data_IF_212078604683
#
_entry.id   IF_212078604683
#
_cell.length_a   1.000
_cell.length_b   1.000
_cell.length_c   1.000
_cell.angle_alpha   90.00
_cell.angle_beta   90.00
_cell.angle_gamma   90.00
#
_symmetry.space_group_name_H-M   'P 1'
#
loop_
_entity.id
_entity.type
_entity.pdbx_description
1 polymer ?
#
# COMPACT_ATOMS: atom_id res chain seq x y z
N UNK A 1 -1.04 -10.05 -8.99
CA UNK A 1 -0.41 -10.14 -10.14
C UNK A 1 0.87 -10.92 -9.78
N UNK A 2 1.14 -11.14 -10.90
CA UNK A 2 2.72 -12.06 -11.02
C UNK A 2 4.12 -11.46 -10.86
N UNK A 3 4.37 -9.98 -10.76
CA UNK A 3 5.34 -9.63 -10.73
C UNK A 3 5.96 -8.88 -11.99
N UNK A 4 5.24 -9.17 -13.32
CA UNK A 4 5.95 -8.69 -14.22
C UNK A 4 5.42 -7.39 -14.37
N UNK A 5 6.05 -6.14 -14.05
CA UNK A 5 5.95 -4.75 -14.14
C UNK A 5 6.30 -4.03 -15.18
N UNK A 6 7.13 -4.63 -16.35
CA UNK A 6 7.11 -3.96 -17.46
C UNK A 6 6.42 -3.97 -18.44
N UNK A 7 5.94 -5.20 -18.71
CA UNK A 7 4.54 -5.82 -18.94
C UNK A 7 3.66 -5.30 -18.83
N UNK A 8 3.31 -4.96 -17.86
CA UNK A 8 2.04 -4.22 -16.69
C UNK A 8 2.59 -3.21 -17.77
N UNK A 9 3.35 -2.66 -17.05
CA UNK A 9 3.16 -1.22 -17.82
C UNK A 9 3.12 -1.06 -19.31
N UNK A 10 3.52 -1.57 -20.31
CA UNK A 10 3.32 -1.95 -21.35
C UNK A 10 1.73 -2.33 -22.06
N UNK A 11 0.85 -3.20 -21.34
CA UNK A 11 -0.34 -3.37 -21.66
C UNK A 11 -1.00 -2.11 -21.11
N UNK A 12 -0.87 -1.76 -19.69
CA UNK A 12 -2.18 -0.29 -19.35
C UNK A 12 -1.85 1.05 -19.91
N UNK A 13 -0.38 1.05 -20.82
CA UNK A 13 -0.23 2.43 -21.88
C UNK A 13 -1.37 1.68 -23.14
N UNK A 14 -1.05 0.63 -23.52
CA UNK A 14 -2.11 0.22 -25.00
C UNK A 14 -3.13 0.17 -24.69
N UNK A 15 -3.92 -0.36 -23.33
CA UNK A 15 -5.12 -0.19 -22.84
C UNK A 15 -5.39 1.41 -22.78
N UNK A 16 -5.09 2.49 -22.28
CA UNK A 16 -4.83 3.98 -22.13
C UNK A 16 -4.81 4.89 -23.32
N UNK A 17 -4.02 4.51 -24.31
CA UNK A 17 -4.05 4.63 -25.47
C UNK A 17 -5.53 4.83 -26.55
N UNK A 18 -6.29 3.78 -26.25
CA UNK A 18 -7.72 3.56 -26.93
C UNK A 18 -8.49 4.11 -25.98
N UNK A 19 -8.07 4.40 -24.28
CA UNK A 19 -9.90 4.43 -23.64
C UNK A 19 -8.93 5.49 -22.22
N UNK A 20 -8.63 6.84 -22.71
CA UNK A 20 -7.87 7.66 -22.06
C UNK A 20 -8.51 7.75 -20.70
N UNK A 21 -9.63 7.75 -20.09
CA UNK A 21 -10.53 8.07 -19.30
C UNK A 21 -10.43 6.21 -18.26
N UNK A 22 -9.69 5.38 -18.80
CA UNK A 22 -9.90 3.96 -18.12
C UNK A 22 -8.58 3.99 -16.45
N UNK A 23 -9.39 4.35 -15.78
CA UNK A 23 -8.69 4.74 -14.01
C UNK A 23 -8.35 3.26 -13.60
N UNK A 24 -9.02 2.21 -14.09
CA UNK A 24 -8.57 0.76 -13.41
C UNK A 24 -6.98 1.21 -14.08
N UNK A 25 -6.73 0.76 -15.60
CA UNK A 25 -5.93 0.31 -16.16
C UNK A 25 -4.36 1.61 -15.90
N UNK A 26 -4.69 3.25 -15.44
CA UNK A 26 -4.22 4.00 -14.76
C UNK A 26 -3.58 3.72 -13.77
N UNK A 27 -4.24 3.13 -12.45
CA UNK A 27 -3.88 2.64 -11.41
C UNK A 27 -2.81 1.50 -11.28
N UNK A 28 -3.03 0.34 -12.06
CA UNK A 28 -1.89 -0.76 -12.39
C UNK A 28 -0.71 -0.44 -13.00
N UNK A 29 -0.81 0.86 -14.12
CA UNK A 29 0.59 1.23 -14.77
C UNK A 29 1.49 2.33 -13.56
N UNK A 30 0.70 3.32 -12.54
CA UNK A 30 0.97 4.12 -11.85
C UNK A 30 1.37 2.90 -10.39
N UNK A 31 1.07 1.61 -10.24
CA UNK A 31 1.76 0.74 -9.49
C UNK A 31 2.65 0.13 -9.77
N UNK A 32 2.69 0.10 -11.21
CA UNK A 32 4.08 -0.73 -11.61
C UNK A 32 5.27 0.39 -11.58
N UNK A 33 5.09 1.02 -12.00
CA UNK A 33 6.11 2.20 -11.85
C UNK A 33 6.99 2.67 -10.63
N UNK A 34 5.96 2.15 -9.48
CA UNK A 34 6.35 2.65 -8.06
C UNK A 34 7.02 1.02 -7.79
N UNK A 35 6.65 0.21 -8.38
CA UNK A 35 7.68 -1.26 -8.07
C UNK A 35 8.75 -1.37 -8.34
N UNK A 36 8.87 -0.51 -10.22
CA UNK A 36 10.61 -0.34 -10.57
C UNK A 36 11.21 0.97 -10.23
N UNK A 37 10.79 1.96 -9.43
CA UNK A 37 11.32 3.08 -8.59
C UNK A 37 11.05 4.28 -9.41
N UNK A 38 10.05 3.96 -10.76
CA UNK A 38 10.14 5.21 -11.67
C UNK A 38 8.97 6.38 -11.10
N UNK A 39 9.62 6.98 -10.10
CA UNK A 39 8.98 7.90 -9.32
C UNK A 39 8.38 9.14 -10.11
N UNK A 40 8.95 8.95 -11.18
CA UNK A 40 8.78 10.47 -12.36
C UNK A 40 7.41 10.32 -12.91
N UNK A 41 7.64 8.68 -13.68
CA UNK A 41 6.66 8.09 -14.66
C UNK A 41 5.24 8.25 -13.46
N UNK A 42 5.38 7.69 -12.30
CA UNK A 42 4.30 7.02 -11.19
C UNK A 42 3.76 8.21 -11.07
N UNK A 43 4.37 9.59 -10.89
CA UNK A 43 3.57 11.02 -10.54
C UNK A 43 3.05 12.01 -11.48
N UNK A 44 3.41 11.75 -12.54
CA UNK A 44 2.46 11.73 -14.22
C UNK A 44 1.15 11.26 -14.26
N UNK A 45 1.33 9.82 -13.87
CA UNK A 45 -0.19 9.30 -13.61
C UNK A 45 -1.00 9.77 -12.29
N UNK A 46 -0.12 10.46 -11.38
CA UNK A 46 -0.59 10.94 -10.17
C UNK A 46 -1.23 12.33 -10.85
N UNK A 47 -0.66 12.83 -11.21
CA UNK A 47 -1.42 14.47 -11.93
C UNK A 47 -2.84 13.97 -13.03
N UNK A 48 -2.51 13.16 -14.12
CA UNK A 48 -3.80 12.41 -14.91
C UNK A 48 -5.05 12.17 -13.67
N UNK A 49 -4.44 11.13 -12.89
CA UNK A 49 -5.87 10.55 -12.13
C UNK A 49 -6.40 11.65 -11.26
N UNK A 50 -5.87 12.81 -10.63
CA UNK A 50 -6.47 14.14 -10.19
C UNK A 50 -7.34 14.66 -11.60
N UNK A 51 -6.79 15.07 -12.39
CA UNK A 51 -7.48 15.51 -13.93
C UNK A 51 -8.74 15.00 -14.45
N UNK A 52 -8.66 13.46 -13.87
CA UNK A 52 -10.19 12.08 -14.65
C UNK A 52 -10.92 12.67 -13.16
N UNK A 53 -10.38 12.62 -12.02
CA UNK A 53 -11.23 12.77 -11.17
C UNK A 53 -12.11 13.65 -10.91
N UNK A 54 -12.25 14.98 -11.09
CA UNK A 54 -12.64 16.44 -11.60
C UNK A 54 -13.55 16.08 -12.95
N UNK A 55 -13.79 15.39 -13.56
CA UNK A 55 -14.41 14.51 -14.20
C UNK A 55 -15.75 13.53 -13.98
N UNK A 56 -15.40 13.00 -12.95
CA UNK A 56 -16.18 11.83 -12.47
C UNK A 56 -17.22 13.49 -11.38
N UNK A 57 -18.19 12.17 -11.91
CA UNK A 57 -19.83 12.52 -11.44
C UNK A 57 -20.08 11.93 -9.84
N UNK A 58 -20.23 12.48 -8.67
CA UNK A 58 -20.92 11.13 -7.74
C UNK A 58 -21.40 10.67 -8.06
N UNK A 59 -21.69 9.26 -8.05
CA UNK A 59 -22.56 8.20 -8.13
C UNK A 59 -24.23 8.36 -7.21
N UNK A 60 -25.22 8.01 -8.05
CA UNK A 60 -26.71 8.36 -7.36
C UNK A 60 -26.98 7.30 -6.11
N UNK A 61 -25.99 6.32 -6.30
CA UNK A 61 -26.03 4.87 -5.68
C UNK A 61 -24.94 4.69 -4.87
N UNK A 62 -24.07 3.67 -4.08
CA UNK A 62 -23.15 3.18 -4.32
C UNK A 62 -23.19 2.19 -5.55
N UNK A 63 -21.60 2.21 -5.89
CA UNK A 63 -21.69 1.53 -7.14
C UNK A 63 -21.11 0.26 -6.54
N UNK A 64 -20.95 -0.84 -7.48
CA UNK A 64 -20.42 -2.17 -7.45
C UNK A 64 -19.24 -2.44 -8.61
N UNK A 65 -18.78 -3.83 -8.63
CA UNK A 65 -18.31 -4.26 -9.81
C UNK A 65 -16.93 -2.98 -10.85
N UNK A 66 -17.49 -3.22 -11.78
CA UNK A 66 -16.32 -2.11 -12.49
C UNK A 66 -16.52 -0.56 -12.41
N UNK A 67 -18.00 -0.36 -12.16
CA UNK A 67 -17.78 1.31 -11.57
C UNK A 67 -17.13 1.47 -10.77
N UNK A 68 -17.64 0.46 -9.31
CA UNK A 68 -16.84 0.74 -8.15
C UNK A 68 -15.08 0.65 -8.37
N UNK A 69 -14.85 0.17 -9.39
CA UNK A 69 -13.26 -0.28 -9.43
C UNK A 69 -12.86 1.26 -9.91
N UNK A 70 -13.36 1.89 -11.01
CA UNK A 70 -13.28 3.33 -11.45
C UNK A 70 -13.36 3.80 -10.20
N UNK A 71 -14.14 4.37 -9.05
CA UNK A 71 -13.60 5.23 -8.32
C UNK A 71 -12.72 4.54 -7.17
N UNK A 72 -12.25 3.83 -6.58
CA UNK A 72 -10.83 2.84 -5.85
C UNK A 72 -9.92 3.45 -6.75
N UNK A 73 -9.56 3.04 -7.96
CA UNK A 73 -8.74 3.35 -8.78
C UNK A 73 -8.27 5.03 -8.39
N UNK A 74 -8.91 5.99 -8.56
CA UNK A 74 -9.14 7.38 -8.53
C UNK A 74 -8.46 7.65 -7.21
N UNK A 75 -8.83 6.68 -6.32
CA UNK A 75 -8.59 6.85 -4.77
C UNK A 75 -7.10 6.31 -4.47
N UNK A 76 -6.86 4.80 -4.76
CA UNK A 76 -5.81 4.18 -4.77
C UNK A 76 -4.41 5.07 -5.21
N UNK A 77 -4.43 6.01 -6.60
CA UNK A 77 -3.46 6.24 -7.26
C UNK A 77 -2.65 6.99 -6.48
N UNK A 78 -3.47 8.40 -5.65
CA UNK A 78 -2.42 9.35 -4.97
C UNK A 78 -2.04 8.94 -4.00
N UNK A 79 -2.38 7.89 -3.01
CA UNK A 79 -2.62 7.11 -1.86
C UNK A 79 -0.99 5.72 -2.07
N UNK A 80 -0.99 5.47 -3.44
CA UNK A 80 0.18 4.07 -3.76
C UNK A 80 1.16 5.49 -3.75
N UNK A 81 1.06 6.70 -4.56
CA UNK A 81 2.27 7.34 -4.75
C UNK A 81 2.89 7.36 -3.24
N UNK A 82 2.32 8.01 -2.34
CA UNK A 82 3.08 8.65 -1.26
C UNK A 82 3.38 7.32 -0.37
N UNK A 83 2.26 6.54 0.20
CA UNK A 83 2.71 4.93 0.53
C UNK A 83 4.07 4.13 0.22
N UNK A 84 4.17 3.62 -1.34
CA UNK A 84 5.18 3.10 -1.75
C UNK A 84 6.50 3.63 -1.58
N UNK A 85 6.52 5.50 -1.42
CA UNK A 85 8.12 6.00 -1.60
C UNK A 85 8.10 6.46 -0.32
N UNK A 86 7.15 5.68 0.88
CA UNK A 86 7.44 6.01 2.37
C UNK A 86 7.50 7.85 2.54
N UNK A 87 6.25 8.84 1.88
CA UNK A 87 6.67 9.60 1.94
C UNK A 87 5.38 10.44 2.91
N UNK A 88 5.55 9.87 4.53
CA UNK A 88 4.38 10.02 5.47
C UNK A 88 4.19 10.93 5.50
N UNK A 89 4.95 12.25 5.35
CA UNK A 89 4.19 13.51 5.58
C UNK A 89 3.15 13.53 4.86
N UNK A 90 3.41 13.23 3.38
CA UNK A 90 2.63 13.85 2.13
C UNK A 90 1.09 13.31 2.34
N UNK A 91 1.62 11.43 2.81
CA UNK A 91 0.75 10.83 3.30
C UNK A 91 -0.29 11.33 4.33
N UNK A 92 0.25 11.35 5.40
CA UNK A 92 -1.03 12.61 6.42
C UNK A 92 -1.40 13.87 5.84
N UNK A 93 -1.39 14.40 4.72
CA UNK A 93 -1.85 15.41 4.20
C UNK A 93 -2.44 15.21 3.04
N UNK A 94 -2.38 14.11 2.51
CA UNK A 94 -3.81 13.57 1.15
C UNK A 94 -4.80 14.54 1.43
N UNK A 95 -5.28 15.36 0.71
CA UNK A 95 -6.80 15.84 0.35
C UNK A 95 -8.25 14.81 0.19
N UNK A 96 -8.44 14.90 1.21
CA UNK A 96 -9.94 14.07 1.10
C UNK A 96 -11.03 14.95 0.11
N UNK A 97 -11.37 13.96 -1.15
CA UNK A 97 -11.97 14.42 -2.18
C UNK A 97 -13.23 13.20 -2.13
N UNK A 98 -14.25 13.33 -1.01
CA UNK A 98 -15.40 12.47 -1.02
C UNK A 98 -15.80 11.83 -2.31
N UNK A 99 -15.98 10.22 -2.46
CA UNK A 99 -16.71 9.81 -3.60
C UNK A 99 -17.02 8.26 -3.52
N UNK A 100 -17.07 7.82 -2.57
CA UNK A 100 -17.43 7.01 -2.38
C UNK A 100 -16.96 6.04 -0.58
N UNK A 101 -17.93 5.54 0.18
CA UNK A 101 -17.40 4.93 1.31
C UNK A 101 -16.55 4.33 1.03
N UNK A 102 -16.16 2.99 -0.04
CA UNK A 102 -15.04 2.09 0.06
C UNK A 102 -13.63 3.09 -0.86
N UNK A 103 -14.17 3.97 -1.64
CA UNK A 103 -13.03 4.76 -2.16
C UNK A 103 -12.22 5.71 -0.64
N UNK A 104 -12.55 6.55 -0.63
CA UNK A 104 -12.42 7.31 0.50
C UNK A 104 -12.23 6.17 1.89
N UNK A 105 -12.40 5.47 2.37
CA UNK A 105 -11.35 4.42 3.22
C UNK A 105 -9.77 4.45 2.35
N UNK A 106 -9.97 3.72 1.32
CA UNK A 106 -8.13 4.32 1.02
C UNK A 106 -7.34 5.58 1.30
N UNK A 107 -8.24 6.62 1.19
CA UNK A 107 -7.27 8.17 1.74
C UNK A 107 -7.78 8.07 3.05
N UNK A 108 -8.39 7.78 4.03
CA UNK A 108 -8.24 7.64 5.23
C UNK A 108 -7.25 6.75 6.20
N UNK A 109 -7.38 5.79 5.62
CA UNK A 109 -6.64 4.40 5.75
C UNK A 109 -4.76 5.35 5.54
N UNK A 110 -4.50 5.66 4.10
CA UNK A 110 -3.29 6.19 4.28
C UNK A 110 -3.08 7.29 4.82
N UNK A 111 -3.76 8.45 5.52
CA UNK A 111 -3.35 9.57 6.11
C UNK A 111 -3.24 8.87 7.66
N UNK A 112 -4.23 8.35 8.00
CA UNK A 112 -3.85 7.54 9.35
C UNK A 112 -2.84 6.82 9.48
N UNK A 113 -2.15 6.09 8.32
CA UNK A 113 -0.76 5.59 8.43
C UNK A 113 -0.10 6.67 8.39
N UNK A 114 0.19 7.51 7.69
CA UNK A 114 0.89 8.96 7.82
C UNK A 114 1.12 9.31 8.86
N UNK A 115 0.02 10.06 9.29
CA UNK A 115 -0.39 10.58 10.64
C UNK A 115 0.94 9.78 12.08
N UNK A 116 0.22 8.50 11.64
CA UNK A 116 0.73 7.31 12.63
C UNK A 116 2.96 7.17 12.56
N UNK A 117 2.99 7.43 11.37
CA UNK A 117 4.49 7.27 11.22
C UNK A 117 4.86 8.62 11.12
N UNK A 118 4.52 9.48 11.36
CA UNK A 118 5.02 10.91 11.59
C UNK A 118 4.62 11.23 12.97
N UNK A 119 3.93 10.65 14.12
CA UNK A 119 3.84 11.26 15.50
C UNK A 119 3.01 11.88 15.63
N UNK A 120 2.06 12.51 14.65
CA UNK A 120 0.82 12.93 14.90
C UNK A 120 -0.61 11.98 15.80
N UNK A 121 -0.47 11.28 16.77
CA UNK A 121 -1.50 10.58 17.25
C UNK A 121 -2.58 11.14 17.23
N UNK A 122 -3.10 12.12 17.42
CA UNK A 122 -4.93 13.11 17.48
C UNK A 122 -5.20 12.89 15.80
N UNK A 123 -4.53 12.92 14.55
CA UNK A 123 -5.15 12.98 13.30
C UNK A 123 -5.02 11.10 13.17
N UNK A 124 -4.13 10.52 13.48
CA UNK A 124 -4.36 9.55 13.30
C UNK A 124 -5.37 8.95 13.85
N UNK A 125 -5.70 8.58 14.92
CA UNK A 125 -7.09 8.84 16.06
C UNK A 125 -8.41 9.35 14.79
N UNK A 126 -8.59 10.51 14.72
CA UNK A 126 -9.50 11.12 13.89
C UNK A 126 -10.19 10.31 12.95
N UNK A 127 -8.71 9.76 11.93
CA UNK A 127 -8.95 8.98 10.55
C UNK A 127 -9.17 7.68 10.43
N UNK A 128 -8.59 7.21 11.97
CA UNK A 128 -9.05 5.98 12.29
C UNK A 128 -11.05 5.74 12.44
N UNK A 129 -11.96 6.76 13.08
CA UNK A 129 -13.00 6.69 13.34
C UNK A 129 -13.78 7.13 12.22
N UNK A 130 -12.69 7.82 11.11
CA UNK A 130 -13.92 7.82 9.97
C UNK A 130 -13.77 6.31 9.10
N UNK A 131 -12.66 5.58 9.38
CA UNK A 131 -12.77 4.04 9.01
C UNK A 131 -13.78 2.97 9.63
N UNK A 132 -14.14 3.65 11.22
CA UNK A 132 -14.87 3.29 11.62
C UNK A 132 -16.50 3.44 11.45
N UNK A 133 -16.58 4.39 10.75
CA UNK A 133 -18.24 5.27 10.32
C UNK A 133 -18.68 4.44 8.83
N UNK A 134 -16.80 4.73 8.28
CA UNK A 134 -17.68 3.86 6.80
C UNK A 134 -17.63 2.39 6.98
N UNK A 135 -17.23 1.66 8.06
CA UNK A 135 -17.09 0.11 8.34
C UNK A 135 -18.84 -0.01 8.56
N UNK A 136 -19.09 0.75 9.63
CA UNK A 136 -20.10 0.68 9.91
C UNK A 136 -21.49 0.87 9.20
N UNK A 137 -21.29 1.95 8.19
CA UNK A 137 -22.60 2.09 7.02
C UNK A 137 -22.65 1.25 6.10
N UNK A 138 -21.70 0.52 5.96
CA UNK A 138 -21.04 -0.79 4.74
C UNK A 138 -22.06 -1.94 5.40
N UNK A 139 -21.74 -1.79 6.63
CA UNK A 139 -22.36 -3.18 7.48
C UNK A 139 -23.82 -3.12 7.51
N UNK A 140 -24.30 -1.37 7.80
CA UNK A 140 -25.75 -1.28 7.84
C UNK A 140 -26.49 -1.18 6.95
N UNK A 141 -25.84 -0.90 5.33
CA UNK A 141 -25.93 -1.01 4.11
C UNK A 141 -25.83 -2.81 2.94
N UNK A 142 -25.54 -3.65 4.28
CA UNK A 142 -25.53 -5.09 3.93
C UNK A 142 -24.59 -5.65 2.92
N UNK A 143 -23.80 -4.41 2.86
CA UNK A 143 -22.40 -4.65 2.35
C UNK A 143 -20.71 -5.18 2.76
N UNK A 144 -21.52 -6.37 3.54
CA UNK A 144 -20.47 -6.88 4.39
C UNK A 144 -19.15 -7.37 3.58
N UNK A 145 -19.28 -7.99 2.58
CA UNK A 145 -17.53 -7.65 1.95
C UNK A 145 -16.42 -6.13 2.28
N UNK A 146 -17.31 -5.28 1.63
CA UNK A 146 -16.44 -3.90 2.05
C UNK A 146 -16.61 -3.64 3.77
N UNK A 147 -17.58 -3.88 4.18
CA UNK A 147 -17.69 -3.49 5.74
C UNK A 147 -16.49 -4.41 6.63
N UNK A 148 -16.19 -5.28 5.64
CA UNK A 148 -14.73 -6.32 6.22
C UNK A 148 -13.48 -5.65 5.99
N UNK A 149 -13.46 -5.28 4.51
CA UNK A 149 -12.47 -4.94 3.98
C UNK A 149 -11.54 -3.56 4.45
N UNK A 150 -12.56 -2.46 5.07
CA UNK A 150 -12.23 -1.04 5.89
C UNK A 150 -12.00 -1.94 7.44
N UNK A 151 -13.17 -2.68 7.90
CA UNK A 151 -12.35 -3.23 9.04
C UNK A 151 -10.64 -3.26 8.98
N UNK A 152 -10.37 -4.08 7.90
CA UNK A 152 -9.23 -4.72 8.01
C UNK A 152 -7.95 -3.65 7.82
N UNK A 153 -8.44 -2.63 7.06
CA UNK A 153 -7.67 -1.41 7.25
C UNK A 153 -8.02 -0.91 8.23
N UNK A 154 -9.03 -0.49 9.28
CA UNK A 154 -9.02 0.39 10.62
C UNK A 154 -8.14 -0.34 11.49
N UNK A 155 -8.25 -2.00 11.67
CA UNK A 155 -7.45 -2.50 12.32
C UNK A 155 -6.14 -2.40 13.07
N UNK A 156 -5.35 -2.29 11.20
CA UNK A 156 -4.05 -2.06 11.28
C UNK A 156 -3.66 -0.79 11.55
N UNK A 157 -4.67 0.39 10.83
CA UNK A 157 -4.28 1.71 11.28
C UNK A 157 -4.38 1.67 12.88
N UNK A 158 -5.16 0.91 13.67
CA UNK A 158 -5.22 1.45 15.09
C UNK A 158 -4.75 0.36 15.97
N UNK A 159 -3.98 -0.56 15.10
CA UNK A 159 -2.31 -1.33 15.45
C UNK A 159 -1.47 -0.08 15.51
N UNK A 160 -1.04 0.57 14.20
CA UNK A 160 -0.19 1.58 14.24
C UNK A 160 0.07 2.73 15.26
N UNK A 161 -1.17 3.06 15.68
CA UNK A 161 -1.41 3.75 16.47
C UNK A 161 -1.00 3.54 17.92
N UNK A 162 -1.99 2.75 18.26
CA UNK A 162 -1.11 1.96 19.09
C UNK A 162 0.22 1.50 19.89
N UNK A 163 1.06 1.05 18.41
CA UNK A 163 2.40 1.28 18.30
C UNK A 163 3.26 2.68 18.92
N UNK A 164 2.58 3.72 18.10
CA UNK A 164 3.35 5.19 18.43
C UNK A 164 2.89 5.71 20.01
N UNK A 165 1.85 5.48 20.35
CA UNK A 165 1.17 5.59 21.56
C UNK A 165 2.05 4.44 23.06
N UNK A 166 3.40 3.80 22.40
CA UNK A 166 4.09 2.70 23.42
C UNK A 166 2.82 1.65 23.65
N UNK A 167 2.18 1.32 23.38
CA UNK A 167 1.52 -0.21 23.37
C UNK A 167 2.03 -1.29 23.02
N UNK A 168 3.28 -1.48 22.51
CA UNK A 168 3.87 -2.11 21.54
C UNK A 168 3.29 -3.47 21.02
N UNK A 169 3.00 -4.27 22.54
CA UNK A 169 3.30 -5.47 22.05
C UNK A 169 1.50 -5.64 22.05
N UNK A 170 0.67 -4.97 23.19
CA UNK A 170 -0.80 -5.06 22.29
C UNK A 170 -0.80 -4.52 20.64
N UNK A 171 0.09 -3.99 19.66
CA UNK A 171 -0.28 -3.16 18.78
C UNK A 171 0.29 -4.46 17.89
N UNK A 172 1.50 -5.20 18.62
CA UNK A 172 1.98 -6.05 17.56
C UNK A 172 0.79 -7.43 17.17
N UNK A 173 -0.09 -7.59 18.96
CA UNK A 173 -0.85 -8.61 18.45
C UNK A 173 -2.02 -8.49 17.14
N UNK A 174 -2.74 -6.86 17.80
CA UNK A 174 -3.70 -5.91 16.94
C UNK A 174 -2.91 -6.33 15.01
N UNK A 175 -1.63 -6.16 15.04
CA UNK A 175 -1.31 -6.24 13.40
C UNK A 175 -1.48 -7.52 12.80
N UNK A 176 -0.98 -8.52 13.52
CA UNK A 176 -0.89 -10.20 13.69
C UNK A 176 -2.90 -10.19 13.29
N UNK A 177 -3.40 -9.59 14.13
CA UNK A 177 -4.92 -10.15 13.65
C UNK A 177 -5.43 -9.71 12.41
N UNK A 178 -5.34 -8.47 12.11
CA UNK A 178 -5.46 -7.26 11.16
C UNK A 178 -4.85 -8.44 9.59
N UNK A 179 -3.58 -9.00 9.53
CA UNK A 179 -2.92 -9.41 8.65
C UNK A 179 -3.58 -10.88 8.84
N UNK A 180 -4.07 -11.60 9.39
CA UNK A 180 -4.58 -12.98 9.49
C UNK A 180 -6.00 -12.38 8.89
N UNK A 181 -7.12 -11.68 9.35
CA UNK A 181 -8.30 -11.45 8.61
C UNK A 181 -7.67 -10.74 7.29
N UNK A 182 -7.06 -10.39 6.85
CA UNK A 182 -6.65 -10.43 4.79
C UNK A 182 -6.64 -11.26 4.37
N UNK A 183 -5.51 -12.57 5.03
CA UNK A 183 -5.16 -13.63 4.71
C UNK A 183 -6.35 -14.50 4.50
N UNK A 184 -7.57 -14.53 5.57
CA UNK A 184 -8.77 -15.32 5.04
C UNK A 184 -9.77 -14.07 4.32
N UNK A 185 -9.91 -13.17 3.80
CA UNK A 185 -10.63 -12.51 2.78
C UNK A 185 -10.41 -12.93 1.42
N UNK A 186 -11.35 -13.00 0.21
CA UNK A 186 -11.74 -13.49 -1.01
C UNK A 186 -10.74 -11.83 -1.74
N UNK A 187 -10.52 -12.35 -2.40
CA UNK A 187 -9.83 -10.86 -3.85
C UNK A 187 -11.28 -10.40 -4.65
N UNK A 188 -10.99 -9.13 -4.81
CA UNK A 188 -12.17 -8.72 -5.23
C UNK A 188 -11.41 -7.72 -6.67
N UNK A 189 -12.32 -7.48 -7.97
CA UNK A 189 -12.28 -7.05 -9.22
C UNK A 189 -11.58 -5.32 -8.90
N UNK A 190 -12.65 -4.34 -8.20
CA UNK A 190 -12.54 -3.17 -7.70
C UNK A 190 -11.46 -2.77 -6.83
N UNK A 191 -10.31 -3.96 -6.03
CA UNK A 191 -9.12 -3.74 -5.28
C UNK A 191 -8.40 -5.07 -5.76
N UNK A 192 -8.34 -4.77 -6.94
CA UNK A 192 -7.46 -6.42 -7.25
C UNK A 192 -5.79 -6.55 -6.69
N UNK A 193 -5.06 -5.41 -6.46
CA UNK A 193 -4.13 -4.72 -6.19
C UNK A 193 -4.58 -4.30 -4.95
N UNK A 194 -3.96 -4.57 -3.48
CA UNK A 194 -4.36 -4.63 -2.31
C UNK A 194 -3.66 -3.12 -2.37
N UNK A 195 -3.85 -2.35 -1.57
CA UNK A 195 -3.21 -0.70 -1.07
C UNK A 195 -1.79 -1.27 -0.50
N UNK A 196 -1.95 -1.87 0.33
CA UNK A 196 -0.56 -2.28 1.44
C UNK A 196 -0.99 -3.40 1.89
N UNK A 197 -0.42 -4.56 1.96
CA UNK A 197 -0.18 -5.92 2.44
C UNK A 197 -0.10 -5.99 3.54
N UNK A 198 -1.36 -6.43 4.70
CA UNK A 198 -1.12 -6.48 5.54
C UNK A 198 0.32 -7.11 6.53
N UNK A 199 0.62 -8.35 6.22
CA UNK A 199 1.44 -8.73 6.75
C UNK A 199 2.84 -7.83 6.21
N UNK A 200 2.76 -7.11 4.92
CA UNK A 200 4.15 -6.33 5.11
C UNK A 200 3.87 -5.52 5.94
N UNK A 201 3.08 -5.26 6.24
CA UNK A 201 2.67 -4.14 7.22
C UNK A 201 3.10 -4.37 8.68
N UNK A 202 2.87 -5.71 8.97
CA UNK A 202 3.45 -6.29 9.92
C UNK A 202 4.90 -6.55 10.10
N UNK A 203 5.68 -7.03 8.86
CA UNK A 203 7.30 -7.24 8.90
C UNK A 203 7.99 -5.47 9.15
N UNK A 204 7.44 -4.62 8.94
CA UNK A 204 7.57 -3.22 9.01
C UNK A 204 7.42 -3.05 10.86
N UNK A 205 5.94 -3.30 11.71
CA UNK A 205 5.96 -3.38 12.63
C UNK A 205 6.96 -3.68 13.62
N UNK A 206 7.60 -5.13 13.59
CA UNK A 206 8.11 -6.22 13.77
C UNK A 206 9.70 -5.70 13.82
N UNK A 207 9.79 -4.83 12.24
CA UNK A 207 11.62 -4.75 12.41
C UNK A 207 11.34 -3.19 13.33
N UNK A 208 10.04 -2.20 13.34
CA UNK A 208 10.53 -1.38 14.50
C UNK A 208 10.34 -1.79 15.93
N UNK A 209 10.05 -3.01 16.00
CA UNK A 209 9.71 -3.44 17.47
C UNK A 209 11.34 -4.27 17.67
N UNK A 210 12.52 -4.26 16.96
CA UNK A 210 13.70 -5.01 16.91
C UNK A 210 13.76 -6.69 17.24
N UNK A 211 12.47 -7.37 16.08
CA UNK A 211 12.03 -8.54 15.76
C UNK A 211 12.75 -8.65 14.96
N UNK A 212 13.66 -8.80 14.27
CA UNK A 212 14.30 -8.54 12.77
C UNK A 212 13.91 -10.00 12.17
N UNK A 213 14.06 -11.56 12.96
CA UNK A 213 13.73 -12.71 12.44
C UNK A 213 12.29 -13.07 12.52
N UNK A 214 11.72 -12.46 13.22
CA UNK A 214 9.86 -12.59 12.59
C UNK A 214 9.40 -11.81 11.13
N UNK A 215 10.19 -10.34 11.31
CA UNK A 215 9.85 -9.91 10.31
C UNK A 215 9.95 -10.32 8.89
N UNK A 216 11.42 -10.75 8.71
CA UNK A 216 11.45 -11.69 8.11
C UNK A 216 10.12 -12.52 7.37
N UNK A 217 10.28 -13.74 8.13
CA UNK A 217 9.13 -14.74 7.46
C UNK A 217 7.50 -14.22 7.46
N UNK A 218 7.30 -12.60 7.87
CA UNK A 218 6.34 -11.98 7.12
C UNK A 218 6.30 -10.94 6.18
N UNK A 219 7.38 -10.96 5.76
CA UNK A 219 7.80 -10.12 4.15
C UNK A 219 8.03 -11.50 3.22
N UNK A 220 8.40 -12.90 3.58
CA UNK A 220 8.63 -14.12 2.84
C UNK A 220 6.61 -14.39 2.75
N UNK A 221 6.16 -14.38 3.90
CA UNK A 221 4.75 -14.67 3.39
C UNK A 221 4.28 -13.89 2.69
N UNK A 222 4.43 -12.80 2.64
CA UNK A 222 3.45 -11.30 2.18
C UNK A 222 4.16 -11.58 0.12
N UNK A 223 5.34 -11.42 0.29
CA UNK A 223 6.09 -11.80 -1.32
C UNK A 223 5.28 -13.15 -1.60
N UNK A 224 4.82 -14.18 -1.42
CA UNK A 224 4.18 -15.24 -1.74
C UNK A 224 2.58 -14.93 -2.96
N UNK A 225 2.16 -13.56 -2.32
CA UNK A 225 0.74 -13.33 -2.96
C UNK A 225 0.80 -12.13 -3.69
N UNK A 226 2.35 -11.43 -3.00
CA UNK A 226 2.54 -9.88 -3.61
C UNK A 226 4.13 -10.16 -4.07
N UNK A 227 4.00 -10.72 -5.04
CA UNK A 227 5.24 -11.27 -5.56
C UNK A 227 6.15 -9.63 -6.52
N UNK A 228 7.22 -9.55 -6.33
CA UNK A 228 8.35 -8.63 -6.74
C UNK A 228 7.75 -7.43 -6.60
N UNK A 229 6.92 -7.19 -4.82
CA UNK A 229 6.65 -5.46 -4.73
C UNK A 229 8.34 -5.33 -4.15
N UNK A 230 8.76 -4.09 -4.59
CA UNK A 230 9.49 -3.26 -4.09
C UNK A 230 9.53 -3.70 -2.56
N UNK A 231 8.81 -2.83 -1.95
CA UNK A 231 8.87 -2.57 -0.58
C UNK A 231 8.85 -3.97 0.60
N UNK A 232 8.23 -4.97 0.19
CA UNK A 232 8.25 -6.17 0.26
C UNK A 232 9.91 -7.22 0.40
N UNK A 233 10.36 -6.85 -0.86
CA UNK A 233 11.46 -7.30 -0.96
C UNK A 233 12.66 -6.45 -0.38
N UNK A 234 12.55 -5.13 -0.24
CA UNK A 234 13.42 -4.67 0.81
C UNK A 234 13.56 -4.48 2.09
N UNK A 235 11.98 -4.58 2.98
CA UNK A 235 12.02 -5.19 4.08
C UNK A 235 12.35 -6.61 4.70
N UNK A 236 12.20 -7.03 3.66
CA UNK A 236 12.80 -8.96 3.41
C UNK A 236 14.34 -9.17 3.50
N UNK A 237 14.98 -7.93 2.96
CA UNK A 237 16.49 -7.85 2.90
C UNK A 237 17.28 -6.89 3.76
N UNK A 238 16.38 -6.50 4.61
CA UNK A 238 16.22 -5.23 6.18
C UNK A 238 17.05 -6.35 6.98
N UNK A 239 15.08 -6.96 7.29
CA UNK A 239 15.23 -7.80 7.85
C UNK A 239 16.33 -9.05 8.17
N UNK A 240 16.40 -9.61 7.20
CA UNK A 240 17.79 -10.73 7.23
C UNK A 240 18.94 -10.18 7.44
N UNK A 241 19.20 -8.98 7.13
CA UNK A 241 20.64 -8.12 7.25
C UNK A 241 20.48 -8.07 8.82
N UNK A 242 19.44 -7.65 9.46
CA UNK A 242 19.91 -7.17 11.01
C UNK A 242 18.94 -8.40 11.67
N UNK A 243 19.32 -9.29 11.52
CA UNK A 243 19.34 -10.94 11.81
C UNK A 243 20.56 -11.56 11.64
N UNK A 244 21.47 -11.14 11.11
CA UNK A 244 22.50 -11.56 10.85
C UNK A 244 22.46 -12.68 9.53
N UNK A 245 21.50 -13.09 8.85
CA UNK A 245 21.43 -13.89 7.55
C UNK A 245 22.33 -13.06 6.09
N UNK A 246 22.76 -13.01 6.73
CA UNK A 246 23.90 -12.26 5.17
C UNK A 246 23.69 -13.05 3.81
N UNK A 247 23.64 -13.84 3.28
CA UNK A 247 23.43 -14.53 2.53
C UNK A 247 21.64 -14.71 1.90
N UNK A 248 20.02 -14.65 2.58
CA UNK A 248 19.28 -13.95 2.48
C UNK A 248 19.44 -12.67 1.52
N UNK A 249 19.90 -11.56 3.01
CA UNK A 249 20.13 -10.34 2.91
C UNK A 249 20.72 -9.93 1.41
N UNK A 250 22.23 -10.84 1.28
CA UNK A 250 22.49 -10.12 -0.21
C UNK A 250 21.16 -10.54 -1.51
N UNK A 251 21.00 -11.71 -1.27
CA UNK A 251 20.01 -12.44 -2.54
C UNK A 251 18.55 -10.82 -2.27
N UNK A 252 18.14 -10.61 -1.16
CA UNK A 252 17.09 -9.96 -1.47
C UNK A 252 17.36 -8.36 -1.87
N UNK A 253 18.39 -7.87 -1.76
CA UNK A 253 18.88 -6.80 -2.35
C UNK A 253 19.57 -6.79 -3.74
N UNK A 254 20.22 -7.70 -3.94
CA UNK A 254 20.53 -8.17 -5.36
C UNK A 254 19.05 -8.25 -6.59
N UNK A 255 17.75 -8.75 -5.47
CA UNK A 255 16.65 -8.78 -6.13
C UNK A 255 15.95 -7.09 -6.20
N UNK A 256 15.91 -7.00 -5.24
CA UNK A 256 15.54 -5.32 -5.48
C UNK A 256 16.38 -4.36 -6.66
N UNK A 257 17.83 -4.42 -6.91
CA UNK A 257 18.48 -3.82 -8.02
C UNK A 257 18.13 -4.45 -9.20
N UNK A 258 17.82 -5.36 -9.71
CA UNK A 258 17.19 -6.21 -10.44
C UNK A 258 15.76 -5.48 -10.99
N UNK A 259 15.04 -5.38 -9.95
CA UNK A 259 13.79 -4.92 -9.85
C UNK A 259 13.74 -3.63 -10.52
N UNK A 260 14.68 -3.00 -9.73
CA UNK A 260 14.96 -1.36 -10.37
C UNK A 260 15.73 -0.76 -11.47
N UNK A 261 16.05 -1.79 -12.21
CA UNK A 261 17.06 -1.59 -13.39
C UNK A 261 16.93 -0.61 -14.38
N UNK A 262 15.53 0.08 -14.40
CA UNK A 262 14.60 0.87 -14.78
C UNK A 262 14.64 2.14 -14.16
N UNK A 263 14.83 2.21 -12.87
CA UNK A 263 14.48 3.43 -11.99
C UNK A 263 15.31 4.96 -12.29
N UNK A 264 13.48 5.56 -12.43
CA UNK A 264 14.15 7.08 -12.74
C UNK A 264 14.12 8.08 -11.91
N UNK A 265 14.61 7.28 -10.50
CA UNK A 265 14.44 8.08 -9.16
C UNK A 265 15.24 7.48 -8.31
N UNK A 266 16.84 7.96 -7.58
CA UNK A 266 17.41 7.05 -6.89
C UNK A 266 16.78 7.16 -5.39
N UNK A 267 15.94 6.28 -4.92
CA UNK A 267 15.61 6.09 -3.30
C UNK A 267 16.38 5.12 -2.66
N UNK A 268 16.53 5.75 -1.37
CA UNK A 268 17.14 5.55 -0.14
C UNK A 268 17.89 4.13 0.08
N UNK A 269 16.66 3.17 -0.61
CA UNK A 269 16.60 1.84 -0.21
C UNK A 269 17.57 1.59 -1.45
N UNK A 270 17.81 1.41 -2.40
CA UNK A 270 18.53 1.36 -3.33
C UNK A 270 20.01 1.93 -3.26
N UNK A 271 19.92 3.28 -2.40
CA UNK A 271 21.72 3.29 -2.37
C UNK A 271 21.91 2.24 -1.09
N UNK A 272 21.07 1.95 0.13
CA UNK A 272 21.52 1.00 0.93
C UNK A 272 21.80 -0.42 0.35
N UNK A 273 21.05 -0.59 -0.63
CA UNK A 273 21.17 -2.03 -1.15
C UNK A 273 22.51 -2.42 -1.84
N UNK A 274 22.88 -1.04 -3.20
CA UNK A 274 24.25 -0.95 -3.70
C UNK A 274 25.26 -1.55 -2.27
N UNK A 275 25.16 -0.27 -0.93
CA UNK A 275 26.60 -0.23 0.04
C UNK A 275 26.25 -1.31 0.09
N UNK A 276 25.46 -2.39 0.54
CA UNK A 276 25.82 -3.06 1.22
C UNK A 276 26.04 -4.47 0.77
N UNK A 277 25.76 -4.45 -0.39
CA UNK A 277 26.66 -5.60 -1.50
C UNK A 277 27.69 -4.97 -2.24
N UNK A 278 28.60 -4.27 -1.68
CA UNK A 278 29.60 -3.71 -2.19
C UNK A 278 30.69 -4.12 -0.65
N UNK A 279 30.26 -4.81 0.00
CA UNK A 279 30.75 -5.11 1.06
C UNK A 279 31.36 -6.84 1.39
N UNK A 280 32.66 -6.59 1.61
CA UNK A 280 32.86 -8.14 1.24
C UNK A 280 32.62 -8.97 2.14
#
# INVERSE_FOLDING_TARGET
>A
MLGMWQESIKANQAALAVAEGYAHALDFMVYAYLQGAQDNEAKRGVERSIALRKKQTAPNANPTGAVLAGYTALAAIPARYVIERGAWADAAALQIEPATPVADSLTYFTRAMGSARTGDLGSARENIEHLRQIAAGLAQAKDDYWAQQVEILRSASTAWLGYGEGRKEAALKQMRVAADLEDGSEKHVAMENRLWPMRELLGDMLLAANKPALALKEYELSLQSARNRYRGIYGAAKAAQLSGDRAKARSYYDKLLALCRVSDTERAELVEARKYLAQK
#
